data_IF_651554676044
#
_entry.id   IF_651554676044
#
_cell.length_a   1.000
_cell.length_b   1.000
_cell.length_c   1.000
_cell.angle_alpha   90.00
_cell.angle_beta   90.00
_cell.angle_gamma   90.00
#
_symmetry.space_group_name_H-M   'P 1'
#
loop_
_entity.id
_entity.type
_entity.pdbx_description
1 polymer ?
2 non-polymer ?
3 non-polymer ?
4 non-polymer ?
5 water ?
#
# COMPACT_ATOMS: atom_id res chain seq x y z
N UNK A 3 9.75 -11.97 -8.54
CA UNK A 3 10.05 -10.58 -8.18
C UNK A 3 11.25 -10.47 -7.19
N UNK A 4 11.15 -9.57 -6.22
CA UNK A 4 12.24 -8.72 -5.76
C UNK A 4 13.00 -9.22 -4.50
N UNK A 5 13.90 -8.40 -3.94
CA UNK A 5 14.57 -8.71 -2.65
C UNK A 5 14.88 -7.43 -1.83
N UNK A 6 14.14 -7.18 -0.75
CA UNK A 6 14.36 -5.98 0.05
C UNK A 6 15.74 -5.84 0.57
N UNK A 7 16.29 -6.93 1.08
CA UNK A 7 17.58 -6.82 1.69
C UNK A 7 18.61 -6.40 0.66
N UNK A 8 18.43 -6.83 -0.59
CA UNK A 8 19.36 -6.49 -1.67
C UNK A 8 19.03 -5.16 -2.33
N UNK A 9 17.82 -4.65 -2.03
CA UNK A 9 17.26 -3.49 -2.70
C UNK A 9 17.31 -2.27 -1.77
N UNK A 10 17.16 -1.10 -2.37
CA UNK A 10 17.23 0.13 -1.60
C UNK A 10 16.35 1.17 -2.24
N UNK A 11 15.60 1.89 -1.41
CA UNK A 11 14.87 3.07 -1.84
C UNK A 11 15.22 4.18 -0.87
N UNK A 12 15.68 5.30 -1.41
CA UNK A 12 16.12 6.42 -0.59
C UNK A 12 15.61 7.73 -1.16
N UNK A 13 15.71 8.78 -0.35
CA UNK A 13 15.31 10.12 -0.76
C UNK A 13 16.40 11.09 -0.31
N UNK A 14 16.83 11.91 -1.26
CA UNK A 14 17.88 12.89 -1.01
C UNK A 14 17.25 14.27 -1.05
N UNK A 15 17.41 15.01 0.03
CA UNK A 15 16.87 16.36 0.14
C UNK A 15 18.04 17.32 0.29
N UNK A 16 17.74 18.61 0.24
CA UNK A 16 18.79 19.62 0.35
C UNK A 16 18.48 20.79 1.27
N UNK A 17 19.53 21.38 1.86
CA UNK A 17 19.38 22.57 2.68
C UNK A 17 20.61 23.27 3.31
N UNK A 18 21.71 23.56 2.58
CA UNK A 18 22.05 23.12 1.24
C UNK A 18 23.47 22.49 1.33
N UNK A 19 23.96 22.37 2.56
CA UNK A 19 25.16 21.56 2.85
C UNK A 19 24.77 20.08 2.84
N UNK A 20 24.41 19.61 1.65
CA UNK A 20 23.72 18.34 1.47
C UNK A 20 24.23 17.72 0.19
N UNK A 21 23.79 16.49 -0.14
CA UNK A 21 22.70 15.64 0.33
C UNK A 21 22.51 15.49 1.84
N UNK A 22 21.25 15.47 2.25
CA UNK A 22 20.85 14.67 3.39
C UNK A 22 20.03 13.55 2.78
N UNK A 23 20.46 12.32 3.04
CA UNK A 23 19.80 11.15 2.48
C UNK A 23 19.17 10.35 3.61
N UNK A 24 17.99 9.83 3.33
CA UNK A 24 17.34 8.89 4.22
C UNK A 24 16.93 7.68 3.39
N UNK A 25 16.81 6.53 4.03
CA UNK A 25 16.41 5.31 3.33
C UNK A 25 15.20 4.68 3.98
N UNK A 26 14.31 4.13 3.18
CA UNK A 26 13.16 3.42 3.69
C UNK A 26 13.57 1.99 3.97
N UNK A 27 13.46 1.57 5.22
CA UNK A 27 13.94 0.26 5.59
C UNK A 27 12.91 -0.84 5.31
N UNK A 28 11.66 -0.45 5.12
CA UNK A 28 10.61 -1.43 4.86
C UNK A 28 9.80 -1.02 3.63
N UNK A 29 9.84 -1.87 2.60
CA UNK A 29 9.03 -1.68 1.42
C UNK A 29 8.85 -3.02 0.75
N UNK A 30 7.90 -3.08 -0.18
CA UNK A 30 7.74 -4.22 -1.04
C UNK A 30 7.65 -3.76 -2.47
N UNK A 31 7.90 -4.66 -3.39
CA UNK A 31 7.79 -4.36 -4.80
C UNK A 31 7.57 -5.62 -5.58
N UNK A 32 6.87 -5.48 -6.71
CA UNK A 32 6.62 -6.56 -7.65
C UNK A 32 6.98 -6.03 -9.02
N UNK A 33 7.71 -6.82 -9.80
CA UNK A 33 8.08 -6.45 -11.15
C UNK A 33 7.85 -7.61 -12.09
N UNK A 34 7.32 -7.32 -13.25
CA UNK A 34 7.20 -8.28 -14.32
C UNK A 34 7.80 -7.61 -15.55
N UNK A 35 8.96 -8.09 -16.00
CA UNK A 35 9.68 -7.42 -17.09
C UNK A 35 10.52 -8.35 -17.94
N UNK A 36 10.28 -8.30 -19.24
CA UNK A 36 11.02 -9.05 -20.23
C UNK A 36 11.39 -8.04 -21.29
N UNK A 37 12.68 -7.77 -21.49
CA UNK A 37 13.06 -6.74 -22.47
C UNK A 37 12.64 -7.06 -23.91
N UNK A 38 12.30 -8.32 -24.18
CA UNK A 38 11.81 -8.69 -25.51
C UNK A 38 10.37 -8.22 -25.73
N UNK A 39 9.68 -7.92 -24.64
CA UNK A 39 8.30 -7.44 -24.66
C UNK A 39 8.12 -6.34 -23.59
N UNK A 40 8.98 -5.32 -23.65
CA UNK A 40 9.11 -4.35 -22.56
C UNK A 40 7.81 -3.63 -22.26
N UNK A 41 7.07 -3.23 -23.29
CA UNK A 41 5.86 -2.44 -23.10
C UNK A 41 4.74 -3.22 -22.41
N UNK A 42 4.89 -4.54 -22.35
CA UNK A 42 3.93 -5.41 -21.67
C UNK A 42 4.25 -5.58 -20.18
N UNK A 43 5.38 -5.03 -19.73
CA UNK A 43 5.80 -5.19 -18.35
C UNK A 43 5.01 -4.36 -17.36
N UNK A 44 5.27 -4.59 -16.09
CA UNK A 44 4.63 -3.80 -15.05
C UNK A 44 5.44 -3.83 -13.78
N UNK A 45 5.23 -2.84 -12.93
CA UNK A 45 5.92 -2.80 -11.65
C UNK A 45 5.08 -2.05 -10.68
N UNK A 46 5.16 -2.45 -9.42
CA UNK A 46 4.55 -1.68 -8.35
C UNK A 46 5.47 -1.69 -7.15
N UNK A 47 5.39 -0.64 -6.35
CA UNK A 47 6.12 -0.55 -5.09
C UNK A 47 5.24 0.04 -4.03
N UNK A 48 5.36 -0.48 -2.81
CA UNK A 48 4.64 0.00 -1.65
C UNK A 48 5.66 0.24 -0.57
N UNK A 49 5.74 1.48 -0.10
CA UNK A 49 6.69 1.87 0.92
C UNK A 49 5.98 2.10 2.25
N UNK A 50 6.56 1.56 3.33
CA UNK A 50 6.12 1.84 4.70
C UNK A 50 6.82 3.12 5.16
N UNK A 51 6.11 4.25 5.16
CA UNK A 51 6.82 5.53 5.29
C UNK A 51 7.43 5.74 6.68
N UNK A 52 6.87 5.11 7.71
CA UNK A 52 7.44 5.21 9.06
C UNK A 52 8.80 4.53 9.17
N UNK A 53 9.19 3.76 8.17
CA UNK A 53 10.50 3.10 8.16
C UNK A 53 11.59 4.00 7.58
N UNK A 54 11.27 5.24 7.27
CA UNK A 54 12.26 6.20 6.76
C UNK A 54 13.29 6.51 7.83
N UNK A 55 14.55 6.28 7.52
CA UNK A 55 15.64 6.43 8.46
C UNK A 55 16.68 7.38 7.94
N UNK A 56 16.80 8.51 8.62
CA UNK A 56 17.79 9.54 8.33
C UNK A 56 19.04 9.39 9.21
N UNK A 57 19.08 8.34 10.05
CA UNK A 57 20.23 8.09 10.88
C UNK A 57 20.24 8.91 12.16
N UNK A 58 19.09 9.47 12.51
CA UNK A 58 18.96 10.38 13.63
C UNK A 58 17.53 10.26 14.14
N UNK A 59 17.35 9.87 15.39
CA UNK A 59 16.01 9.57 15.91
C UNK A 59 15.10 10.79 15.96
N UNK A 60 15.66 11.95 16.31
CA UNK A 60 14.86 13.15 16.29
C UNK A 60 14.42 13.52 14.88
N UNK A 61 15.30 13.39 13.89
CA UNK A 61 14.88 13.64 12.53
C UNK A 61 13.82 12.63 12.12
N UNK A 62 14.02 11.36 12.46
CA UNK A 62 13.06 10.33 12.07
C UNK A 62 11.68 10.62 12.64
N UNK A 63 11.65 11.04 13.90
CA UNK A 63 10.37 11.36 14.54
C UNK A 63 9.70 12.56 13.88
N UNK A 64 10.47 13.61 13.61
CA UNK A 64 9.92 14.80 12.99
C UNK A 64 9.32 14.47 11.61
N UNK A 65 10.06 13.72 10.81
CA UNK A 65 9.63 13.47 9.44
C UNK A 65 8.42 12.55 9.41
N UNK A 66 8.22 11.76 10.45
CA UNK A 66 7.04 10.94 10.53
C UNK A 66 5.80 11.75 10.91
N UNK A 67 5.97 12.94 11.46
CA UNK A 67 4.90 13.71 12.02
C UNK A 67 4.02 14.40 11.00
N UNK A 68 2.96 15.06 11.48
CA UNK A 68 1.87 15.57 10.64
C UNK A 68 2.32 16.50 9.52
N UNK A 69 3.23 17.43 9.82
CA UNK A 69 3.64 18.40 8.80
C UNK A 69 4.47 17.76 7.70
N UNK A 70 5.10 16.63 8.02
CA UNK A 70 5.96 15.93 7.06
C UNK A 70 5.19 14.77 6.46
N UNK A 71 5.53 13.52 6.75
CA UNK A 71 4.80 12.43 6.10
C UNK A 71 3.40 12.19 6.66
N UNK A 72 3.16 12.59 7.91
CA UNK A 72 1.92 12.21 8.61
C UNK A 72 1.70 10.70 8.50
N UNK A 73 2.71 9.97 8.96
CA UNK A 73 2.74 8.53 8.78
C UNK A 73 1.58 7.78 9.47
N UNK A 74 1.06 8.31 10.57
CA UNK A 74 -0.08 7.64 11.22
C UNK A 74 -1.34 7.72 10.35
N UNK A 75 -1.51 8.81 9.63
CA UNK A 75 -2.70 9.02 8.78
C UNK A 75 -2.53 8.33 7.43
N UNK A 76 -1.31 8.40 6.90
CA UNK A 76 -0.97 7.86 5.59
C UNK A 76 0.23 6.93 5.75
N UNK A 77 0.01 5.68 6.15
CA UNK A 77 1.16 4.84 6.46
C UNK A 77 1.97 4.36 5.26
N UNK A 78 1.40 4.42 4.08
CA UNK A 78 2.10 3.95 2.89
C UNK A 78 2.20 5.02 1.84
N UNK A 79 3.19 4.86 0.97
CA UNK A 79 3.30 5.56 -0.32
C UNK A 79 3.40 4.48 -1.37
N UNK A 80 2.86 4.73 -2.55
CA UNK A 80 2.79 3.70 -3.59
C UNK A 80 3.16 4.25 -4.96
N UNK A 81 3.71 3.36 -5.77
CA UNK A 81 3.87 3.57 -7.20
C UNK A 81 3.30 2.38 -7.93
N UNK A 82 2.48 2.61 -8.94
CA UNK A 82 1.93 1.53 -9.76
C UNK A 82 2.12 1.96 -11.23
N UNK A 83 2.86 1.17 -12.00
CA UNK A 83 3.09 1.50 -13.39
C UNK A 83 1.85 1.35 -14.22
N UNK A 84 1.77 2.15 -15.28
CA UNK A 84 0.77 1.95 -16.33
C UNK A 84 1.37 1.76 -17.73
N UNK A 85 2.62 2.16 -17.94
CA UNK A 85 3.23 2.06 -19.26
C UNK A 85 4.74 2.02 -19.13
N UNK A 86 5.37 1.38 -20.10
CA UNK A 86 6.82 1.27 -20.15
C UNK A 86 7.24 1.57 -21.59
N UNK A 87 8.02 2.62 -21.79
CA UNK A 87 8.48 3.06 -23.09
C UNK A 87 9.96 2.86 -23.25
N UNK A 88 10.38 1.96 -24.13
CA UNK A 88 11.82 1.81 -24.31
C UNK A 88 12.48 3.14 -24.72
N UNK A 89 13.64 3.44 -24.13
CA UNK A 89 14.36 4.68 -24.43
C UNK A 89 15.71 4.39 -25.11
N UNK A 90 15.96 3.14 -25.48
CA UNK A 90 17.23 2.71 -26.09
C UNK A 90 18.27 2.32 -25.05
N UNK A 91 19.23 1.45 -25.39
CA UNK A 91 20.34 1.17 -24.49
C UNK A 91 20.05 0.74 -23.04
N UNK A 92 19.17 -0.21 -22.90
CA UNK A 92 18.73 -0.72 -21.62
C UNK A 92 18.06 0.29 -20.69
N UNK A 93 17.62 1.41 -21.24
CA UNK A 93 16.89 2.42 -20.49
C UNK A 93 15.41 2.39 -20.91
N UNK A 94 14.54 2.60 -19.93
CA UNK A 94 13.10 2.55 -20.14
C UNK A 94 12.46 3.66 -19.36
N UNK A 95 11.56 4.40 -19.97
CA UNK A 95 10.77 5.39 -19.25
C UNK A 95 9.53 4.70 -18.72
N UNK A 96 9.42 4.61 -17.40
CA UNK A 96 8.34 3.91 -16.75
C UNK A 96 7.41 4.96 -16.20
N UNK A 97 6.16 4.89 -16.64
CA UNK A 97 5.15 5.86 -16.22
C UNK A 97 4.16 5.17 -15.33
N UNK A 98 3.66 5.91 -14.36
CA UNK A 98 2.63 5.39 -13.47
C UNK A 98 2.17 6.39 -12.46
N UNK A 99 1.37 5.91 -11.50
CA UNK A 99 0.78 6.74 -10.47
C UNK A 99 1.57 6.65 -9.19
N UNK A 100 2.06 7.78 -8.73
CA UNK A 100 2.77 7.92 -7.45
C UNK A 100 1.84 8.59 -6.48
N UNK A 101 1.55 7.91 -5.36
CA UNK A 101 0.69 8.45 -4.30
C UNK A 101 1.51 8.56 -3.02
N UNK A 102 1.59 9.78 -2.50
CA UNK A 102 2.32 10.08 -1.26
C UNK A 102 1.40 10.98 -0.46
N UNK A 103 1.22 10.65 0.83
CA UNK A 103 0.39 11.41 1.73
C UNK A 103 -1.02 11.59 1.12
N UNK A 104 -1.47 10.51 0.50
CA UNK A 104 -2.78 10.51 -0.11
C UNK A 104 -2.98 11.35 -1.37
N UNK A 105 -1.90 11.93 -1.89
CA UNK A 105 -1.94 12.75 -3.11
C UNK A 105 -1.31 11.98 -4.24
N UNK A 106 -2.04 11.88 -5.35
CA UNK A 106 -1.59 11.14 -6.52
C UNK A 106 -1.12 12.07 -7.64
N UNK A 107 -0.06 11.65 -8.30
CA UNK A 107 0.41 12.29 -9.51
C UNK A 107 0.88 11.25 -10.51
N UNK A 108 0.72 11.51 -11.80
CA UNK A 108 1.35 10.68 -12.80
C UNK A 108 2.78 11.15 -12.97
N UNK A 109 3.71 10.19 -12.90
CA UNK A 109 5.14 10.45 -13.01
C UNK A 109 5.75 9.54 -14.04
N UNK A 110 6.88 9.99 -14.59
CA UNK A 110 7.64 9.20 -15.56
C UNK A 110 9.08 9.14 -15.08
N UNK A 111 9.58 7.93 -14.90
CA UNK A 111 10.91 7.75 -14.34
C UNK A 111 11.80 6.97 -15.27
N UNK A 112 13.00 7.51 -15.53
CA UNK A 112 13.93 6.76 -16.36
C UNK A 112 14.57 5.64 -15.54
N UNK A 113 14.50 4.42 -16.05
CA UNK A 113 15.01 3.25 -15.34
C UNK A 113 15.98 2.50 -16.23
N UNK A 114 17.13 2.14 -15.67
CA UNK A 114 18.10 1.32 -16.37
C UNK A 114 17.99 -0.10 -15.87
N UNK A 115 17.94 -1.07 -16.77
CA UNK A 115 17.72 -2.46 -16.42
C UNK A 115 18.92 -3.28 -16.81
N UNK A 116 19.37 -4.17 -15.94
CA UNK A 116 20.43 -5.10 -16.28
C UNK A 116 20.06 -6.51 -15.86
N UNK A 117 20.47 -7.51 -16.62
CA UNK A 117 20.29 -8.89 -16.22
C UNK A 117 21.63 -9.55 -16.13
N UNK A 118 21.84 -10.30 -15.05
CA UNK A 118 23.00 -11.17 -14.94
C UNK A 118 22.61 -12.46 -14.25
N UNK A 119 22.66 -13.56 -14.99
CA UNK A 119 22.16 -14.82 -14.47
C UNK A 119 20.68 -14.70 -14.17
N UNK A 120 20.27 -15.23 -13.02
CA UNK A 120 18.85 -15.20 -12.65
C UNK A 120 18.45 -13.89 -11.94
N UNK A 121 19.31 -12.88 -12.00
CA UNK A 121 19.06 -11.61 -11.30
C UNK A 121 18.81 -10.48 -12.31
N UNK A 122 17.79 -9.68 -12.05
CA UNK A 122 17.50 -8.47 -12.80
C UNK A 122 17.62 -7.28 -11.87
N UNK A 123 18.26 -6.20 -12.29
CA UNK A 123 18.37 -4.99 -11.49
C UNK A 123 17.75 -3.81 -12.20
N UNK A 124 17.09 -2.95 -11.43
CA UNK A 124 16.35 -1.81 -11.93
C UNK A 124 16.81 -0.62 -11.14
N UNK A 125 17.44 0.34 -11.79
CA UNK A 125 18.03 1.50 -11.13
C UNK A 125 17.47 2.78 -11.71
N UNK A 126 17.22 3.77 -10.87
CA UNK A 126 16.73 5.04 -11.39
C UNK A 126 16.63 6.08 -10.32
N UNK A 127 16.31 7.29 -10.75
CA UNK A 127 16.15 8.45 -9.88
C UNK A 127 14.96 9.23 -10.38
N UNK A 128 14.03 9.51 -9.48
CA UNK A 128 12.85 10.31 -9.79
C UNK A 128 12.89 11.61 -8.99
N UNK A 129 13.05 12.76 -9.67
CA UNK A 129 12.94 14.01 -8.93
C UNK A 129 11.48 14.41 -8.75
N UNK A 130 11.14 14.83 -7.53
CA UNK A 130 9.80 15.34 -7.25
C UNK A 130 9.92 16.63 -6.47
N UNK A 131 8.82 17.37 -6.42
CA UNK A 131 8.68 18.48 -5.50
C UNK A 131 7.90 17.97 -4.29
N UNK A 132 8.50 18.07 -3.12
CA UNK A 132 7.82 17.66 -1.89
C UNK A 132 6.51 18.40 -1.70
N UNK A 133 6.49 19.68 -2.11
CA UNK A 133 5.29 20.50 -1.95
C UNK A 133 4.09 19.96 -2.74
N UNK A 134 4.34 19.25 -3.85
CA UNK A 134 3.27 18.68 -4.66
C UNK A 134 2.47 17.63 -3.90
N UNK A 135 3.09 17.04 -2.88
CA UNK A 135 2.45 16.03 -2.06
C UNK A 135 2.19 16.52 -0.63
N UNK A 136 2.33 17.82 -0.41
CA UNK A 136 2.17 18.42 0.94
C UNK A 136 3.10 17.79 1.97
N UNK A 137 4.29 17.41 1.52
CA UNK A 137 5.28 16.86 2.45
C UNK A 137 6.21 17.99 2.92
N UNK A 138 6.01 18.38 4.18
CA UNK A 138 6.72 19.50 4.79
C UNK A 138 5.86 20.76 4.62
N UNK A 139 4.79 20.83 5.37
CA UNK A 139 3.89 21.98 5.34
C UNK A 139 4.04 22.78 6.61
N UNK A 140 3.13 23.73 6.82
CA UNK A 140 3.26 24.61 7.97
C UNK A 140 4.56 25.38 7.92
N UNK A 141 5.30 25.43 9.01
CA UNK A 141 6.58 26.13 9.02
C UNK A 141 7.58 25.55 8.04
N UNK A 142 7.38 24.29 7.63
CA UNK A 142 8.31 23.67 6.71
C UNK A 142 8.04 23.96 5.23
N UNK A 143 7.04 24.81 4.93
CA UNK A 143 6.83 25.21 3.53
C UNK A 143 8.02 26.01 3.01
N UNK A 144 8.74 26.69 3.91
CA UNK A 144 9.82 27.58 3.51
C UNK A 144 10.94 26.79 2.84
N UNK A 145 11.13 27.00 1.54
CA UNK A 145 12.09 26.21 0.79
C UNK A 145 13.51 26.73 0.94
N UNK A 146 13.68 27.82 1.67
CA UNK A 146 15.02 28.28 2.01
C UNK A 146 15.53 27.47 3.20
N UNK A 147 14.64 26.72 3.85
CA UNK A 147 15.04 25.84 4.95
C UNK A 147 15.32 24.42 4.44
N UNK A 148 14.33 23.78 3.83
CA UNK A 148 14.54 22.52 3.13
C UNK A 148 14.06 22.72 1.71
N UNK A 149 14.93 22.45 0.74
CA UNK A 149 14.57 22.65 -0.67
C UNK A 149 13.33 21.85 -1.05
N UNK A 150 12.60 22.34 -2.04
CA UNK A 150 11.41 21.66 -2.51
C UNK A 150 11.77 20.37 -3.26
N UNK A 151 12.80 20.43 -4.09
CA UNK A 151 13.17 19.25 -4.86
C UNK A 151 13.76 18.14 -3.99
N UNK A 152 13.22 16.94 -4.14
CA UNK A 152 13.73 15.73 -3.47
C UNK A 152 13.97 14.69 -4.56
N UNK A 153 15.11 14.01 -4.50
CA UNK A 153 15.42 12.96 -5.45
C UNK A 153 15.15 11.60 -4.81
N UNK A 154 14.25 10.84 -5.42
CA UNK A 154 13.95 9.49 -4.96
C UNK A 154 14.82 8.52 -5.76
N UNK A 155 15.72 7.83 -5.09
CA UNK A 155 16.64 6.91 -5.75
C UNK A 155 16.27 5.48 -5.41
N UNK A 156 16.33 4.61 -6.39
CA UNK A 156 16.04 3.22 -6.14
C UNK A 156 16.98 2.30 -6.87
N UNK A 157 17.24 1.17 -6.22
CA UNK A 157 18.02 0.07 -6.73
C UNK A 157 17.23 -1.17 -6.36
N UNK A 158 16.50 -1.75 -7.31
CA UNK A 158 15.67 -2.92 -7.07
C UNK A 158 16.32 -4.14 -7.68
N UNK A 159 16.50 -5.18 -6.87
CA UNK A 159 17.10 -6.43 -7.32
C UNK A 159 16.03 -7.50 -7.28
N UNK A 160 15.77 -8.13 -8.41
CA UNK A 160 14.79 -9.20 -8.51
C UNK A 160 15.43 -10.52 -8.79
N UNK A 161 14.98 -11.52 -8.03
CA UNK A 161 15.66 -12.81 -7.83
C UNK A 161 17.16 -12.62 -7.65
N UNK B 1 7.15 -11.79 0.49
CA UNK B 1 7.72 -13.06 0.09
C UNK B 1 6.90 -13.74 -1.03
N UNK B 2 5.57 -13.74 -0.93
CA UNK B 2 4.73 -14.02 -2.08
C UNK B 2 3.77 -12.87 -2.34
N UNK B 3 3.51 -12.59 -3.60
CA UNK B 3 2.51 -11.59 -3.97
C UNK B 3 1.16 -12.23 -4.12
N UNK B 4 0.13 -11.54 -3.66
CA UNK B 4 -1.24 -11.99 -3.86
C UNK B 4 -1.64 -11.68 -5.29
N UNK B 5 -2.22 -12.68 -5.96
CA UNK B 5 -2.70 -12.51 -7.33
C UNK B 5 -4.07 -11.86 -7.30
N UNK B 6 -4.13 -10.61 -7.73
CA UNK B 6 -5.38 -9.87 -7.69
C UNK B 6 -6.50 -10.56 -8.44
N UNK B 7 -6.20 -11.06 -9.62
CA UNK B 7 -7.25 -11.63 -10.42
C UNK B 7 -7.88 -12.86 -9.78
N UNK B 8 -7.10 -13.61 -9.01
CA UNK B 8 -7.57 -14.85 -8.38
C UNK B 8 -8.13 -14.60 -6.98
N UNK B 9 -8.05 -13.37 -6.51
CA UNK B 9 -8.40 -13.03 -5.13
C UNK B 9 -9.63 -12.13 -5.05
N UNK B 10 -10.16 -11.99 -3.85
CA UNK B 10 -11.32 -11.12 -3.62
C UNK B 10 -11.27 -10.50 -2.24
N UNK B 11 -11.51 -9.21 -2.16
CA UNK B 11 -11.75 -8.56 -0.88
C UNK B 11 -13.09 -7.87 -1.03
N UNK B 12 -14.01 -8.18 -0.14
CA UNK B 12 -15.34 -7.61 -0.19
C UNK B 12 -15.79 -7.15 1.18
N UNK B 13 -16.87 -6.36 1.19
CA UNK B 13 -17.42 -5.85 2.42
C UNK B 13 -18.92 -6.02 2.35
N UNK B 14 -19.49 -6.56 3.42
CA UNK B 14 -20.91 -6.84 3.49
C UNK B 14 -21.52 -5.97 4.60
N UNK B 15 -22.49 -5.16 4.21
CA UNK B 15 -23.21 -4.30 5.14
C UNK B 15 -24.67 -4.73 5.19
N UNK B 16 -25.43 -4.17 6.13
CA UNK B 16 -26.87 -4.47 6.22
C UNK B 16 -27.71 -3.23 6.46
N UNK B 17 -29.01 -3.35 6.20
CA UNK B 17 -29.93 -2.22 6.26
C UNK B 17 -31.23 -2.57 6.99
N UNK B 18 -31.85 -3.66 6.57
CA UNK B 18 -33.02 -4.20 7.26
C UNK B 18 -32.75 -5.67 7.53
N UNK B 19 -31.50 -5.94 7.95
CA UNK B 19 -30.99 -7.29 8.13
C UNK B 19 -30.74 -7.98 6.79
N UNK B 20 -30.92 -7.23 5.70
CA UNK B 20 -30.64 -7.73 4.36
C UNK B 20 -29.24 -7.29 3.94
N UNK B 21 -28.43 -8.22 3.42
CA UNK B 21 -27.04 -7.85 3.13
C UNK B 21 -26.86 -7.18 1.78
N UNK B 22 -25.90 -6.29 1.73
CA UNK B 22 -25.45 -5.66 0.50
C UNK B 22 -23.94 -5.81 0.47
N UNK B 23 -23.43 -6.38 -0.60
CA UNK B 23 -22.01 -6.66 -0.73
C UNK B 23 -21.37 -5.88 -1.87
N UNK B 24 -20.20 -5.32 -1.60
CA UNK B 24 -19.38 -4.73 -2.63
C UNK B 24 -18.00 -5.34 -2.61
N UNK B 25 -17.27 -5.25 -3.71
CA UNK B 25 -15.94 -5.83 -3.82
C UNK B 25 -14.96 -4.74 -4.27
N UNK B 26 -13.76 -4.77 -3.73
CA UNK B 26 -12.72 -3.88 -4.17
C UNK B 26 -12.02 -4.50 -5.37
N UNK B 27 -12.07 -3.81 -6.50
CA UNK B 27 -11.52 -4.37 -7.73
C UNK B 27 -10.02 -4.16 -7.88
N UNK B 28 -9.44 -3.29 -7.06
CA UNK B 28 -8.00 -3.01 -7.13
C UNK B 28 -7.39 -2.99 -5.75
N UNK B 29 -6.49 -3.92 -5.52
CA UNK B 29 -5.72 -3.99 -4.29
C UNK B 29 -4.44 -4.74 -4.58
N UNK B 30 -3.51 -4.67 -3.63
CA UNK B 30 -2.27 -5.43 -3.72
C UNK B 30 -1.91 -5.91 -2.33
N UNK B 31 -1.23 -7.03 -2.27
CA UNK B 31 -0.85 -7.59 -0.98
C UNK B 31 0.35 -8.49 -1.12
N UNK B 32 1.09 -8.57 -0.01
CA UNK B 32 2.30 -9.36 0.09
C UNK B 32 2.14 -10.23 1.33
N UNK B 33 2.50 -11.50 1.23
CA UNK B 33 2.42 -12.41 2.37
C UNK B 33 3.66 -13.26 2.44
N UNK B 34 4.26 -13.30 3.63
CA UNK B 34 5.36 -14.21 3.93
C UNK B 34 4.90 -15.14 5.01
N UNK B 35 4.72 -16.41 4.68
CA UNK B 35 4.18 -17.36 5.62
C UNK B 35 4.69 -18.76 5.41
N UNK B 36 5.23 -19.34 6.48
CA UNK B 36 5.68 -20.72 6.50
C UNK B 36 5.09 -21.31 7.78
N UNK B 37 4.20 -22.33 7.67
CA UNK B 37 3.58 -22.83 8.89
C UNK B 37 4.56 -23.48 9.86
N UNK B 38 5.77 -23.82 9.40
CA UNK B 38 6.80 -24.34 10.28
C UNK B 38 7.32 -23.23 11.18
N UNK B 39 7.05 -21.99 10.81
CA UNK B 39 7.58 -20.83 11.53
C UNK B 39 6.54 -19.69 11.48
N UNK B 40 5.30 -20.01 11.85
CA UNK B 40 4.20 -19.11 11.56
C UNK B 40 4.36 -17.73 12.21
N UNK B 41 4.84 -17.72 13.45
CA UNK B 41 4.98 -16.48 14.18
C UNK B 41 5.96 -15.50 13.56
N UNK B 42 6.84 -15.99 12.67
CA UNK B 42 7.81 -15.14 11.94
C UNK B 42 7.24 -14.56 10.66
N UNK B 43 6.00 -14.91 10.32
CA UNK B 43 5.39 -14.48 9.08
C UNK B 43 4.87 -13.06 9.12
N UNK B 44 4.43 -12.56 7.96
CA UNK B 44 3.89 -11.22 7.92
C UNK B 44 3.02 -11.07 6.69
N UNK B 45 2.17 -10.06 6.72
CA UNK B 45 1.34 -9.75 5.57
C UNK B 45 1.00 -8.30 5.58
N UNK B 46 0.89 -7.74 4.39
CA UNK B 46 0.28 -6.43 4.28
C UNK B 46 -0.55 -6.32 3.04
N UNK B 47 -1.56 -5.46 3.15
CA UNK B 47 -2.49 -5.21 2.07
C UNK B 47 -2.72 -3.74 1.91
N UNK B 48 -2.83 -3.32 0.65
CA UNK B 48 -3.19 -1.96 0.28
C UNK B 48 -4.39 -2.03 -0.65
N UNK B 49 -5.46 -1.34 -0.28
CA UNK B 49 -6.70 -1.32 -1.06
C UNK B 49 -6.88 0.05 -1.68
N UNK B 50 -7.19 0.07 -2.97
CA UNK B 50 -7.59 1.31 -3.63
C UNK B 50 -9.09 1.49 -3.39
N UNK B 51 -9.48 2.39 -2.50
CA UNK B 51 -10.88 2.41 -2.06
C UNK B 51 -11.85 2.85 -3.15
N UNK B 52 -11.37 3.64 -4.11
CA UNK B 52 -12.21 4.10 -5.21
C UNK B 52 -12.61 2.95 -6.13
N UNK B 53 -11.97 1.80 -5.98
CA UNK B 53 -12.30 0.62 -6.76
C UNK B 53 -13.43 -0.21 -6.17
N UNK B 54 -14.02 0.24 -5.07
CA UNK B 54 -15.13 -0.47 -4.46
C UNK B 54 -16.33 -0.45 -5.38
N UNK B 55 -16.85 -1.63 -5.68
CA UNK B 55 -17.92 -1.81 -6.66
C UNK B 55 -19.10 -2.55 -6.03
N UNK B 56 -20.21 -1.82 -5.90
CA UNK B 56 -21.46 -2.34 -5.38
C UNK B 56 -22.39 -2.75 -6.51
N UNK B 57 -21.91 -2.68 -7.75
CA UNK B 57 -22.72 -3.06 -8.91
C UNK B 57 -23.74 -2.03 -9.35
N UNK B 58 -23.54 -0.80 -8.91
CA UNK B 58 -24.48 0.29 -9.14
C UNK B 58 -23.67 1.59 -9.14
N UNK B 59 -23.73 2.35 -10.23
CA UNK B 59 -22.84 3.52 -10.35
C UNK B 59 -23.15 4.59 -9.33
N UNK B 60 -24.43 4.78 -9.03
CA UNK B 60 -24.79 5.79 -8.05
C UNK B 60 -24.34 5.39 -6.65
N UNK B 61 -24.48 4.13 -6.31
CA UNK B 61 -24.00 3.68 -5.02
C UNK B 61 -22.48 3.84 -4.97
N UNK B 62 -21.80 3.50 -6.06
CA UNK B 62 -20.35 3.59 -6.10
C UNK B 62 -19.87 5.03 -5.93
N UNK B 63 -20.52 5.98 -6.61
CA UNK B 63 -20.18 7.39 -6.43
C UNK B 63 -20.43 7.87 -5.01
N UNK B 64 -21.57 7.48 -4.42
CA UNK B 64 -21.88 7.93 -3.07
C UNK B 64 -20.88 7.41 -2.04
N UNK B 65 -20.51 6.14 -2.13
CA UNK B 65 -19.61 5.53 -1.15
C UNK B 65 -18.20 6.09 -1.30
N UNK B 66 -17.84 6.59 -2.49
CA UNK B 66 -16.55 7.23 -2.67
C UNK B 66 -16.51 8.61 -2.04
N UNK B 67 -17.67 9.21 -1.81
CA UNK B 67 -17.75 10.59 -1.40
C UNK B 67 -17.36 10.88 0.05
N UNK B 68 -17.37 12.15 0.41
CA UNK B 68 -16.76 12.60 1.68
C UNK B 68 -17.34 11.92 2.92
N UNK B 69 -18.65 11.77 2.98
CA UNK B 69 -19.29 11.21 4.18
C UNK B 69 -18.97 9.74 4.33
N UNK B 70 -18.64 9.07 3.23
CA UNK B 70 -18.36 7.64 3.24
C UNK B 70 -16.84 7.43 3.22
N UNK B 71 -16.24 6.96 2.14
CA UNK B 71 -14.80 6.69 2.17
C UNK B 71 -13.95 7.97 2.08
N UNK B 72 -14.49 9.04 1.47
CA UNK B 72 -13.70 10.23 1.13
C UNK B 72 -12.46 9.80 0.36
N UNK B 73 -12.67 9.07 -0.73
CA UNK B 73 -11.57 8.53 -1.51
C UNK B 73 -10.63 9.61 -2.05
N UNK B 74 -11.12 10.83 -2.30
CA UNK B 74 -10.28 11.89 -2.80
C UNK B 74 -9.17 12.24 -1.81
N UNK B 75 -9.49 12.20 -0.53
CA UNK B 75 -8.54 12.57 0.51
C UNK B 75 -7.75 11.35 1.03
N UNK B 76 -8.41 10.19 1.05
CA UNK B 76 -7.84 8.96 1.56
C UNK B 76 -8.03 7.87 0.50
N UNK B 77 -7.19 7.85 -0.51
CA UNK B 77 -7.42 6.95 -1.64
C UNK B 77 -7.10 5.49 -1.29
N UNK B 78 -6.34 5.24 -0.25
CA UNK B 78 -5.99 3.87 0.13
C UNK B 78 -6.40 3.54 1.53
N UNK B 79 -6.63 2.27 1.77
CA UNK B 79 -6.77 1.68 3.09
C UNK B 79 -5.70 0.61 3.20
N UNK B 80 -5.18 0.41 4.41
CA UNK B 80 -3.98 -0.38 4.65
C UNK B 80 -4.21 -1.37 5.79
N UNK B 81 -3.67 -2.58 5.66
CA UNK B 81 -3.49 -3.49 6.78
C UNK B 81 -2.06 -3.93 6.79
N UNK B 82 -1.37 -3.83 7.93
CA UNK B 82 0.00 -4.27 8.08
C UNK B 82 0.07 -5.13 9.32
N UNK B 83 0.46 -6.38 9.17
CA UNK B 83 0.52 -7.28 10.32
C UNK B 83 1.65 -6.96 11.24
N UNK B 84 1.47 -7.33 12.50
CA UNK B 84 2.55 -7.31 13.49
C UNK B 84 2.78 -8.64 14.18
N UNK B 85 1.80 -9.55 14.15
CA UNK B 85 1.95 -10.84 14.85
C UNK B 85 1.04 -11.87 14.23
N UNK B 86 1.45 -13.13 14.33
CA UNK B 86 0.67 -14.26 13.84
C UNK B 86 0.67 -15.32 14.90
N UNK B 87 -0.50 -15.64 15.44
CA UNK B 87 -0.67 -16.62 16.52
C UNK B 87 -1.36 -17.87 16.01
N UNK B 88 -0.68 -19.00 16.00
CA UNK B 88 -1.36 -20.25 15.61
C UNK B 88 -2.59 -20.51 16.47
N UNK B 89 -3.70 -20.93 15.89
CA UNK B 89 -4.95 -21.17 16.63
C UNK B 89 -5.38 -22.61 16.50
N UNK B 90 -4.50 -23.45 15.94
CA UNK B 90 -4.83 -24.85 15.76
C UNK B 90 -5.34 -25.14 14.37
N UNK B 91 -5.18 -26.31 13.78
CA UNK B 91 -6.00 -26.65 12.59
C UNK B 91 -6.05 -25.73 11.35
N UNK B 92 -4.88 -25.36 10.91
CA UNK B 92 -4.58 -24.43 9.84
C UNK B 92 -5.23 -23.07 10.00
N UNK B 93 -5.61 -22.74 11.23
CA UNK B 93 -6.16 -21.42 11.58
C UNK B 93 -5.11 -20.59 12.33
N UNK B 94 -5.06 -19.30 12.03
CA UNK B 94 -4.09 -18.36 12.60
C UNK B 94 -4.79 -17.08 12.91
N UNK B 95 -4.57 -16.51 14.08
CA UNK B 95 -5.03 -15.18 14.41
C UNK B 95 -3.95 -14.19 14.01
N UNK B 96 -4.26 -13.35 13.04
CA UNK B 96 -3.31 -12.39 12.51
C UNK B 96 -3.67 -11.03 13.05
N UNK B 97 -2.75 -10.42 13.75
CA UNK B 97 -2.95 -9.11 14.37
C UNK B 97 -2.15 -8.07 13.62
N UNK B 98 -2.72 -6.90 13.48
CA UNK B 98 -2.01 -5.79 12.87
C UNK B 98 -2.82 -4.52 12.90
N UNK B 99 -2.30 -3.53 12.17
CA UNK B 99 -2.88 -2.20 12.13
C UNK B 99 -3.68 -1.99 10.84
N UNK B 100 -4.95 -1.69 11.02
CA UNK B 100 -5.89 -1.37 9.95
C UNK B 100 -6.09 0.13 9.93
N UNK B 101 -5.79 0.76 8.81
CA UNK B 101 -5.94 2.21 8.68
C UNK B 101 -6.90 2.48 7.53
N UNK B 102 -8.06 3.07 7.84
CA UNK B 102 -9.11 3.39 6.89
C UNK B 102 -9.49 4.84 7.10
N UNK B 103 -9.58 5.63 6.03
CA UNK B 103 -9.98 7.03 6.11
C UNK B 103 -9.11 7.78 7.13
N UNK B 104 -7.84 7.42 7.17
CA UNK B 104 -6.91 8.10 8.03
C UNK B 104 -6.95 7.75 9.49
N UNK B 105 -7.76 6.76 9.86
CA UNK B 105 -7.95 6.35 11.26
C UNK B 105 -7.46 4.95 11.42
N UNK B 106 -6.67 4.69 12.48
CA UNK B 106 -6.05 3.39 12.69
C UNK B 106 -6.65 2.66 13.88
N UNK B 107 -6.79 1.35 13.76
CA UNK B 107 -7.13 0.48 14.87
C UNK B 107 -6.26 -0.76 14.79
N UNK B 108 -5.91 -1.33 15.95
CA UNK B 108 -5.32 -2.66 16.01
C UNK B 108 -6.45 -3.67 15.94
N UNK B 109 -6.33 -4.64 15.03
CA UNK B 109 -7.36 -5.65 14.80
C UNK B 109 -6.72 -7.03 14.80
N UNK B 110 -7.53 -8.03 15.12
CA UNK B 110 -7.10 -9.42 15.07
C UNK B 110 -8.08 -10.17 14.21
N UNK B 111 -7.57 -10.83 13.18
CA UNK B 111 -8.45 -11.54 12.26
C UNK B 111 -8.11 -13.00 12.16
N UNK B 112 -9.11 -13.85 12.32
CA UNK B 112 -8.91 -15.28 12.12
C UNK B 112 -8.75 -15.61 10.64
N UNK B 113 -7.67 -16.29 10.29
CA UNK B 113 -7.36 -16.65 8.91
C UNK B 113 -7.11 -18.12 8.80
N UNK B 114 -7.70 -18.78 7.81
CA UNK B 114 -7.40 -20.16 7.48
C UNK B 114 -6.44 -20.18 6.32
N UNK B 115 -5.42 -21.01 6.40
CA UNK B 115 -4.38 -21.07 5.38
C UNK B 115 -4.34 -22.45 4.77
N UNK B 116 -4.24 -22.53 3.45
CA UNK B 116 -4.07 -23.80 2.76
C UNK B 116 -2.93 -23.70 1.76
N UNK B 117 -2.22 -24.80 1.60
CA UNK B 117 -1.14 -24.92 0.62
C UNK B 117 -1.49 -26.00 -0.38
N UNK B 118 -1.35 -25.72 -1.65
CA UNK B 118 -1.54 -26.74 -2.67
C UNK B 118 -0.56 -26.45 -3.79
N UNK B 119 0.44 -27.30 -3.93
CA UNK B 119 1.53 -27.03 -4.86
C UNK B 119 2.23 -25.76 -4.41
N UNK B 120 2.54 -24.88 -5.36
CA UNK B 120 3.27 -23.66 -5.05
C UNK B 120 2.33 -22.52 -4.65
N UNK B 121 1.05 -22.82 -4.42
CA UNK B 121 0.03 -21.81 -4.11
C UNK B 121 -0.36 -21.86 -2.63
N UNK B 122 -0.51 -20.71 -2.01
CA UNK B 122 -1.08 -20.59 -0.67
C UNK B 122 -2.33 -19.76 -0.74
N UNK B 123 -3.36 -20.17 -0.02
CA UNK B 123 -4.63 -19.46 0.02
C UNK B 123 -4.94 -19.02 1.45
N UNK B 124 -5.44 -17.80 1.61
CA UNK B 124 -5.73 -17.19 2.90
C UNK B 124 -7.16 -16.74 2.91
N UNK B 125 -7.99 -17.28 3.79
CA UNK B 125 -9.41 -16.96 3.85
C UNK B 125 -9.78 -16.47 5.23
N UNK B 126 -10.65 -15.47 5.31
CA UNK B 126 -11.13 -15.06 6.61
C UNK B 126 -12.17 -13.97 6.48
N UNK B 127 -12.69 -13.56 7.63
CA UNK B 127 -13.68 -12.51 7.73
C UNK B 127 -13.31 -11.68 8.95
N UNK B 128 -13.21 -10.38 8.74
CA UNK B 128 -12.95 -9.42 9.81
C UNK B 128 -14.16 -8.50 10.00
N UNK B 129 -14.87 -8.64 11.14
CA UNK B 129 -15.95 -7.68 11.42
C UNK B 129 -15.40 -6.39 12.00
N UNK B 130 -15.87 -5.26 11.48
CA UNK B 130 -15.49 -3.95 12.01
C UNK B 130 -16.74 -3.10 12.22
N UNK B 131 -16.59 -2.04 12.99
CA UNK B 131 -17.59 -0.99 13.06
C UNK B 131 -17.17 0.13 12.12
N UNK B 132 -18.00 0.46 11.16
CA UNK B 132 -17.69 1.54 10.22
C UNK B 132 -17.52 2.85 10.97
N UNK B 133 -18.24 3.04 12.08
CA UNK B 133 -18.14 4.28 12.84
C UNK B 133 -16.76 4.50 13.45
N UNK B 134 -16.03 3.41 13.70
CA UNK B 134 -14.70 3.53 14.29
C UNK B 134 -13.75 4.25 13.34
N UNK B 135 -14.08 4.23 12.06
CA UNK B 135 -13.24 4.84 11.02
C UNK B 135 -13.96 6.04 10.38
N UNK B 136 -15.06 6.44 11.01
CA UNK B 136 -15.90 7.54 10.51
C UNK B 136 -16.36 7.32 9.07
N UNK B 137 -16.60 6.07 8.72
CA UNK B 137 -17.10 5.73 7.38
C UNK B 137 -18.62 5.68 7.39
N UNK B 138 -19.21 6.69 6.77
CA UNK B 138 -20.65 6.92 6.80
C UNK B 138 -20.99 7.87 7.94
N UNK B 139 -20.63 9.12 7.78
CA UNK B 139 -20.84 10.11 8.84
C UNK B 139 -21.92 11.08 8.36
N UNK B 140 -22.17 12.14 9.13
CA UNK B 140 -23.26 13.04 8.79
C UNK B 140 -24.58 12.31 8.88
N UNK B 141 -25.42 12.47 7.87
CA UNK B 141 -26.71 11.81 7.83
C UNK B 141 -26.57 10.29 7.85
N UNK B 142 -25.41 9.80 7.44
CA UNK B 142 -25.21 8.37 7.36
C UNK B 142 -24.76 7.72 8.67
N UNK B 143 -24.63 8.52 9.73
CA UNK B 143 -24.31 7.98 11.05
C UNK B 143 -25.42 7.06 11.52
N UNK B 144 -26.65 7.32 11.08
CA UNK B 144 -27.83 6.63 11.58
C UNK B 144 -27.75 5.14 11.30
N UNK B 145 -27.55 4.37 12.34
CA UNK B 145 -27.35 2.95 12.15
C UNK B 145 -28.64 2.16 11.95
N UNK B 146 -29.77 2.84 12.00
CA UNK B 146 -31.03 2.20 11.63
C UNK B 146 -31.19 2.22 10.11
N UNK B 147 -30.33 2.96 9.43
CA UNK B 147 -30.34 3.02 7.97
C UNK B 147 -29.31 2.05 7.39
N UNK B 148 -28.04 2.24 7.75
CA UNK B 148 -27.01 1.27 7.46
C UNK B 148 -26.38 0.84 8.78
N UNK B 149 -26.39 -0.46 9.06
CA UNK B 149 -25.86 -0.95 10.32
C UNK B 149 -24.39 -0.56 10.50
N UNK B 150 -23.94 -0.47 11.75
CA UNK B 150 -22.56 -0.10 12.03
C UNK B 150 -21.60 -1.23 11.63
N UNK B 151 -22.00 -2.46 11.90
CA UNK B 151 -21.11 -3.57 11.65
C UNK B 151 -21.01 -3.88 10.16
N UNK B 152 -19.77 -3.98 9.68
CA UNK B 152 -19.46 -4.37 8.31
C UNK B 152 -18.52 -5.55 8.39
N UNK B 153 -18.77 -6.58 7.57
CA UNK B 153 -17.91 -7.75 7.54
C UNK B 153 -17.02 -7.66 6.33
N UNK B 154 -15.71 -7.63 6.57
CA UNK B 154 -14.72 -7.64 5.49
C UNK B 154 -14.31 -9.07 5.22
N UNK B 155 -14.65 -9.56 4.04
CA UNK B 155 -14.37 -10.95 3.67
C UNK B 155 -13.22 -10.97 2.71
N UNK B 156 -12.32 -11.93 2.86
CA UNK B 156 -11.21 -12.01 1.92
C UNK B 156 -10.87 -13.45 1.58
N UNK B 157 -10.54 -13.62 0.32
CA UNK B 157 -10.02 -14.85 -0.23
C UNK B 157 -8.79 -14.46 -1.02
N UNK B 158 -7.61 -14.75 -0.52
CA UNK B 158 -6.37 -14.29 -1.12
C UNK B 158 -5.53 -15.47 -1.59
N UNK B 159 -5.10 -15.43 -2.84
CA UNK B 159 -4.32 -16.50 -3.43
C UNK B 159 -2.96 -15.96 -3.77
N UNK B 160 -1.92 -16.58 -3.22
CA UNK B 160 -0.56 -16.16 -3.45
C UNK B 160 0.21 -17.25 -4.14
N UNK B 161 0.96 -16.90 -5.17
CA UNK B 161 1.78 -17.84 -5.94
C UNK B 161 3.10 -17.21 -6.35
X LIG C 1 20.24 23.48 10.51
X LIG C 1 18.83 23.22 10.02
X LIG C 1 17.84 23.92 10.92
X LIG C 1 18.68 23.73 8.60
X LIG C 1 18.54 21.66 10.03
X LIG C 1 17.09 21.01 9.89
X LIG C 1 16.42 20.97 11.25
X LIG C 1 16.25 21.82 8.92
X LIG C 1 17.29 19.53 9.34
X LIG C 1 16.61 19.06 8.19
X LIG C 1 16.82 17.55 8.25
X LIG C 1 16.39 16.68 7.30
X LIG C 1 16.70 15.21 7.58
X LIG C 1 15.62 17.10 6.02
X LIG C 1 14.39 16.18 5.87
X LIG C 1 14.00 15.97 4.40
X LIG C 1 13.18 14.92 4.07
X LIG C 1 12.66 13.96 5.15
X LIG C 1 12.78 14.69 2.60
X LIG C 1 11.25 14.50 2.52
X LIG C 1 11.05 13.20 1.72
X LIG C 1 10.27 13.14 0.60
X LIG C 1 9.49 14.32 0.01
X LIG C 1 10.21 11.77 -0.10
X LIG C 1 8.76 11.42 -0.50
X LIG C 1 9.03 10.07 -1.17
X LIG C 1 8.48 8.90 -0.72
X LIG C 1 7.51 8.84 0.46
X LIG C 1 8.85 7.63 -1.48
X LIG C 1 7.72 7.42 -2.48
X LIG C 1 8.31 6.52 -3.58
X LIG C 1 7.64 5.40 -4.03
X LIG C 1 6.28 5.01 -3.44
X LIG C 1 8.23 4.50 -5.13
X LIG C 1 9.65 4.90 -5.53
X LIG C 1 9.97 4.21 -6.87
X LIG C 1 9.57 4.77 -8.06
X LIG C 1 8.81 6.10 -8.14
X LIG C 1 9.89 4.08 -9.40
X LIG C 1 10.06 2.56 -9.24
X LIG C 1 10.05 2.03 -10.68
X LIG C 1 9.91 0.69 -10.94
X LIG C 1 9.78 -0.32 -9.81
X LIG C 1 9.90 0.27 -12.42
X LIG C 1 10.79 -0.95 -12.64
X LIG C 1 11.14 -0.92 -14.14
X LIG C 1 10.63 -1.78 -15.08
X LIG C 1 11.10 -1.59 -16.53
X LIG C 1 9.61 -2.88 -14.77
X LIG C 1 15.66 19.28 8.22
X LIG C 1 17.03 19.43 7.37
X LIG C 1 17.29 17.19 9.03
X LIG C 1 17.33 15.09 6.84
X LIG C 1 17.17 14.62 8.21
X LIG C 1 15.78 14.96 7.86
X LIG C 1 15.33 18.04 6.10
X LIG C 1 16.21 17.00 5.24
X LIG C 1 14.58 15.31 6.28
X LIG C 1 13.63 16.60 6.34
X LIG C 1 14.33 16.58 3.70
X LIG C 1 13.39 13.67 5.72
X LIG C 1 12.25 13.18 4.72
X LIG C 1 11.98 14.41 5.69
X LIG C 1 13.05 15.47 2.06
X LIG C 1 13.22 13.89 2.27
X LIG C 1 10.87 14.41 3.41
X LIG C 1 10.84 15.26 2.04
X LIG C 1 11.52 12.39 2.01
X LIG C 1 9.14 14.07 -0.88
X LIG C 1 10.09 15.10 -0.08
X LIG C 1 8.74 14.55 0.60
X LIG C 1 10.77 11.79 -0.90
X LIG C 1 10.54 11.09 0.52
X LIG C 1 8.19 11.32 0.29
X LIG C 1 8.40 12.07 -1.14
X LIG C 1 9.65 10.03 -1.93
X LIG C 1 6.71 9.38 0.27
X LIG C 1 7.23 7.90 0.61
X LIG C 1 7.95 9.18 1.27
X LIG C 1 8.91 6.88 -0.86
X LIG C 1 9.70 7.76 -1.95
X LIG C 1 6.96 6.97 -2.05
X LIG C 1 7.43 8.28 -2.86
X LIG C 1 9.18 6.75 -3.97
X LIG C 1 5.92 4.23 -3.91
X LIG C 1 5.66 5.77 -3.54
X LIG C 1 6.39 4.80 -2.49
X LIG C 1 8.23 3.57 -4.81
X LIG C 1 7.64 4.56 -5.92
X LIG C 1 9.70 5.88 -5.65
X LIG C 1 10.28 4.61 -4.85
X LIG C 1 10.46 3.36 -6.87
X LIG C 1 9.11 6.70 -7.42
X LIG C 1 8.99 6.53 -9.01
X LIG C 1 7.85 5.93 -8.05
X LIG C 1 10.71 4.46 -9.76
X LIG C 1 9.16 4.26 -10.02
X LIG C 1 10.92 2.36 -8.80
X LIG C 1 9.32 2.18 -8.72
X LIG C 1 10.12 2.67 -11.42
X LIG C 1 9.08 -0.02 -9.18
X LIG C 1 10.63 -0.41 -9.34
X LIG C 1 9.51 -1.20 -10.18
X LIG C 1 10.22 1.01 -12.98
X LIG C 1 8.97 0.04 -12.69
X LIG C 1 11.60 -0.88 -12.10
X LIG C 1 10.30 -1.78 -12.42
X LIG C 1 11.79 -0.25 -14.44
X LIG C 1 10.62 -2.22 -17.11
X LIG C 1 12.07 -1.77 -16.58
X LIG C 1 10.91 -0.66 -16.82
X LIG C 1 9.89 -3.72 -15.20
X LIG C 1 9.58 -3.02 -13.79
X LIG C 1 8.73 -2.62 -15.09
X LIG D 1 0.66 32.03 4.26
X LIG D 1 0.79 33.16 5.17
X LIG D 1 -0.27 31.05 4.83
X LIG D 1 0.12 32.50 2.98
X LIG D 1 1.96 31.41 4.03
X LIG E 1 21.17 6.64 6.60
X LIG E 1 22.41 7.32 6.97
X LIG E 1 21.25 5.23 6.97
X LIG E 1 20.06 7.26 7.29
X LIG E 1 20.97 6.76 5.15
X LIG F 1 6.31 16.62 -9.85
X LIG F 1 5.23 15.56 -9.66
X LIG F 1 5.74 17.87 -10.53
X LIG F 1 7.46 16.02 -10.66
X LIG F 1 6.78 16.97 -8.50
X LIG F 1 5.79 14.46 -8.99
X LIG F 1 4.67 18.38 -9.79
X LIG F 1 8.01 16.98 -11.53
X LIG F 1 4.84 15.26 -10.63
X LIG F 1 4.41 15.98 -9.07
X LIG F 1 5.41 17.62 -11.54
X LIG F 1 6.52 18.63 -10.61
X LIG F 1 7.09 15.18 -11.24
X LIG F 1 8.23 15.66 -9.99
X LIG F 1 7.14 16.18 -7.98
X LIG F 1 6.13 17.55 -7.98
X LIG F 1 7.58 17.56 -8.66
X LIG F 1 5.10 13.78 -8.86
X LIG F 1 4.31 19.17 -10.22
X LIG F 1 8.75 16.58 -12.04
X LIG G 1 -33.15 3.37 0.93
X LIG G 1 -32.45 3.62 2.25
X LIG G 1 -32.65 5.07 2.66
X LIG G 1 -33.07 2.75 3.31
X LIG G 1 -30.89 3.30 2.13
X LIG G 1 -30.13 2.77 0.82
X LIG G 1 -29.87 3.92 -0.10
X LIG G 1 -31.01 1.75 0.12
X LIG G 1 -28.74 2.06 1.21
X LIG G 1 -27.99 1.42 0.18
X LIG G 1 -26.93 0.43 0.73
X LIG G 1 -25.76 0.92 1.26
X LIG G 1 -25.63 2.43 1.25
X LIG G 1 -24.62 0.06 1.84
X LIG G 1 -23.27 0.48 1.22
X LIG G 1 -22.22 0.54 2.34
X LIG G 1 -21.38 -0.53 2.60
X LIG G 1 -21.44 -1.82 1.78
X LIG G 1 -20.37 -0.40 3.75
X LIG G 1 -19.11 0.34 3.25
X LIG G 1 -18.13 0.40 4.43
X LIG G 1 -16.93 -0.27 4.44
X LIG G 1 -16.51 -1.11 3.22
X LIG G 1 -16.01 -0.15 5.68
X LIG G 1 -14.57 0.27 5.28
X LIG G 1 -13.75 -1.00 4.94
X LIG G 1 -12.68 -0.96 4.06
X LIG G 1 -12.26 0.35 3.38
X LIG G 1 -11.90 -2.25 3.76
X LIG G 1 -10.44 -2.09 4.24
X LIG G 1 -9.79 -3.49 4.35
X LIG G 1 -8.40 -3.62 4.33
X LIG G 1 -7.52 -2.38 4.16
X LIG G 1 -7.68 -4.98 4.45
X LIG G 1 -8.65 -6.17 4.54
X LIG G 1 -7.79 -7.43 4.86
X LIG G 1 -7.53 -7.81 6.15
X LIG G 1 -8.07 -7.04 7.37
X LIG G 1 -6.68 -9.05 6.49
X LIG G 1 -6.09 -9.79 5.28
X LIG G 1 -5.24 -10.87 5.98
X LIG G 1 -3.98 -11.23 5.57
X LIG G 1 -3.32 -10.59 4.36
X LIG G 1 -3.26 -12.30 6.42
X LIG G 1 -2.43 -13.26 5.56
X LIG G 1 -2.27 -14.54 6.41
X LIG G 1 -1.17 -14.75 7.19
X LIG G 1 -0.03 -13.74 7.25
X LIG G 1 -1.10 -16.05 8.01
X LIG G 1 -28.62 0.90 -0.39
X LIG G 1 -27.55 2.10 -0.37
X LIG G 1 -27.09 -0.53 0.71
X LIG G 1 -25.43 2.53 2.21
X LIG G 1 -26.16 3.25 1.17
X LIG G 1 -25.21 2.49 0.36
X LIG G 1 -24.79 -0.88 1.63
X LIG G 1 -24.58 0.19 2.81
X LIG G 1 -23.35 1.38 0.80
X LIG G 1 -22.99 -0.17 0.54
X LIG G 1 -22.15 1.35 2.90
X LIG G 1 -21.08 -1.66 0.88
X LIG G 1 -22.37 -2.12 1.70
X LIG G 1 -20.91 -2.51 2.22
X LIG G 1 -20.78 0.11 4.49
X LIG G 1 -20.12 -1.30 4.07
X LIG G 1 -18.71 -0.16 2.51
X LIG G 1 -19.35 1.24 2.95
X LIG G 1 -18.38 0.93 5.23
X LIG G 1 -17.07 -1.91 3.18
X LIG G 1 -16.62 -0.58 2.40
X LIG G 1 -15.57 -1.37 3.32
X LIG G 1 -16.39 0.53 6.30
X LIG G 1 -15.98 -1.02 6.14
X LIG G 1 -14.61 0.86 4.49
X LIG G 1 -14.15 0.75 6.03
X LIG G 1 -13.99 -1.85 5.36
X LIG G 1 -12.00 1.01 4.06
X LIG G 1 -11.48 0.18 2.79
X LIG G 1 -13.00 0.70 2.84
X LIG G 1 -11.91 -2.42 2.79
X LIG G 1 -12.32 -3.01 4.23
X LIG G 1 -9.94 -1.55 3.57
X LIG G 1 -10.41 -1.65 5.10
X LIG G 1 -10.35 -4.29 4.46
X LIG G 1 -7.72 -1.73 4.86
X LIG G 1 -7.68 -1.98 3.28
X LIG G 1 -6.58 -2.65 4.23
X LIG G 1 -7.12 -4.96 5.25
X LIG G 1 -7.10 -5.10 3.66
X LIG G 1 -9.29 -6.02 5.26
X LIG G 1 -9.11 -6.29 3.68
X LIG G 1 -7.42 -7.95 4.11
X LIG G 1 -7.45 -6.31 7.59
X LIG G 1 -8.95 -6.66 7.14
X LIG G 1 -8.16 -7.65 8.12
X LIG G 1 -5.94 -8.76 7.07
X LIG G 1 -7.24 -9.68 6.99
X LIG G 1 -6.80 -10.20 4.73
X LIG G 1 -5.51 -9.20 4.74
X LIG G 1 -5.62 -11.31 6.77
X LIG G 1 -3.76 -10.89 3.54
X LIG G 1 -2.37 -10.84 4.32
X LIG G 1 -3.40 -9.61 4.42
X LIG G 1 -2.67 -11.86 7.06
X LIG G 1 -3.94 -12.83 6.92
X LIG G 1 -2.91 -13.47 4.73
X LIG G 1 -1.55 -12.87 5.36
X LIG G 1 -2.98 -15.21 6.39
X LIG G 1 -0.36 -12.89 7.64
X LIG G 1 0.69 -14.09 7.82
X LIG G 1 0.32 -13.58 6.35
X LIG G 1 -0.45 -16.66 7.60
X LIG G 1 -0.81 -15.84 8.92
X LIG G 1 -1.99 -16.47 8.03
X LIG H 1 -25.08 -2.31 14.54
X LIG H 1 -24.38 -1.81 15.74
X LIG H 1 -26.14 -3.22 14.96
X LIG H 1 -25.69 -1.18 13.85
X LIG H 1 -24.14 -3.06 13.70
X LIG I 1 -2.59 -0.17 -5.22
X LIG I 1 -1.23 -0.49 -4.84
X LIG I 1 -3.47 -0.31 -4.06
X LIG I 1 -2.65 1.20 -5.73
X LIG I 1 -3.04 -1.09 -6.27
X LIG J 1 -13.29 -2.22 15.79
X LIG J 1 -13.28 -3.72 16.03
X LIG J 1 -12.03 -1.77 15.07
X LIG J 1 -13.48 -1.45 17.09
X LIG J 1 -14.43 -1.94 14.90
X LIG J 1 -12.24 -4.05 16.93
X LIG J 1 -12.01 -2.30 13.76
X LIG J 1 -14.66 -0.68 17.03
X LIG J 1 -13.13 -4.25 15.09
X LIG J 1 -14.22 -4.04 16.45
X LIG J 1 -11.15 -2.11 15.62
X LIG J 1 -11.99 -0.68 15.02
X LIG J 1 -12.62 -0.80 17.26
X LIG J 1 -13.54 -2.15 17.93
X LIG J 1 -15.32 -2.20 15.28
X LIG J 1 -14.28 -2.24 13.94
X LIG J 1 -14.46 -0.93 14.84
X LIG J 1 -12.23 -5.02 17.08
X LIG J 1 -11.20 -2.01 13.31
X LIG J 1 -14.78 -0.19 17.87
#
# INVERSE_FOLDING_TARGET
HMDVDLAKSKVSAVSKQMNVPTEGAFKKFSAQVKFDPAKAAQGSAQMTIDVASFDLGDKMYNDQVAGKDWFDAKTYPQATFVSSAIAPAGGNKYNVTGKLTIKGKAETVTVPVTVAQNGATQTFDGVLPIKRSAFNVGTGEWKDTSIVADEVQIKFHLVAT
HMDVDLAKSKVSAVSKQMNVPTEGAFKKFSAQVKFDPAKAAQGSAQMTIDVASFDLGDKMYNDQVAGKDWFDAKTYPQATFVSSAIAPAGGNKYNVTGKLTIKGKAETVTVPVTVAQNGATQTFDGVLPIKRSAFNVGTGEWKDTSIVADEVQIKFHLVAT
OTP O7 P2 O5 O6 O4 P1 O2 O3 O1 C40 C39 C37 C38 C36 C35 C34 C32 C33 C31 C30 C29 C27 C28 C26 C25 C24 C22 C23 C21 C20 C19 C17 C18 C16 C15 C14 C12 C13 C11 C10 C9 C7 C8 C6 C5 C4 C2 C3 C1 H401 H402 H39 H381 H382 H383 H361 H362 H351 H352 H34 H331 H332 H333 H311 H312 H301 H302 H29 H281 H282 H283 H261 H262 H251 H252 H24 H231 H232 H233 H211 H212 H201 H202 H19 H181 H182 H183 H161 H162 H151 H152 H14 H131 H132 H133 H111 H112 H101 H102 H9 H81 H82 H83 H61 H62 H51 H52 H4 H31 H32 H33 H11 H12 H13
SO4 S O1 O2 O3 O4
SO4 S O1 O2 O3 O4
TRS C C1 C2 C3 N O1 O2 O3 H11 H12 H21 H22 H31 H32 HN1 HN2 HN3 HO1 HO2 HO3
OTP O7 P2 O5 O6 O4 P1 O2 O3 O1 C40 C39 C37 C38 C36 C35 C34 C32 C33 C31 C30 C29 C27 C28 C26 C25 C24 C22 C23 C21 C20 C19 C17 C18 C16 C15 C14 C12 C13 C11 C10 C9 C7 C8 C6 C5 C4 C2 C3 C1 H401 H402 H39 H381 H382 H383 H361 H362 H351 H352 H34 H331 H332 H333 H311 H312 H301 H302 H29 H281 H282 H283 H261 H262 H251 H252 H24 H231 H232 H233 H211 H212 H201 H202 H19 H181 H182 H183 H161 H162 H151 H152 H14 H131 H132 H133 H111 H112 H101 H102 H9 H81 H82 H83 H61 H62 H51 H52 H4 H31 H32 H33 H11 H12 H13
SO4 S O1 O2 O3 O4
SO4 S O1 O2 O3 O4
TRS C C1 C2 C3 N O1 O2 O3 H11 H12 H21 H22 H31 H32 HN1 HN2 HN3 HO1 HO2 HO3
#
